data_IF_567493790099
#
_entry.id   IF_567493790099
#
_cell.length_a   1.000
_cell.length_b   1.000
_cell.length_c   1.000
_cell.angle_alpha   90.00
_cell.angle_beta   90.00
_cell.angle_gamma   90.00
#
_symmetry.space_group_name_H-M   'P 1'
#
loop_
_entity.id
_entity.type
_entity.pdbx_description
1 polymer ?
#
# COMPACT_ATOMS: atom_id res chain seq x y z
N UNK A 1 9.40 -24.50 -19.12
CA UNK A 1 7.95 -23.73 -18.54
C UNK A 1 6.95 -23.82 -18.95
N UNK A 2 5.89 -23.79 -18.76
CA UNK A 2 4.79 -22.83 -19.48
C UNK A 2 4.01 -21.77 -18.64
N UNK A 3 4.02 -20.29 -19.37
CA UNK A 3 3.78 -19.16 -18.79
C UNK A 3 2.49 -19.26 -18.98
N UNK A 4 1.55 -18.53 -17.96
CA UNK A 4 0.48 -17.53 -17.99
C UNK A 4 0.58 -16.13 -18.20
N UNK A 5 -0.12 -15.56 -18.60
CA UNK A 5 0.11 -13.91 -18.49
C UNK A 5 -1.07 -13.28 -18.71
N UNK A 6 -1.71 -12.61 -17.59
CA UNK A 6 -2.53 -11.90 -18.37
C UNK A 6 -1.91 -10.49 -18.87
N UNK A 7 -2.62 -10.42 -19.89
CA UNK A 7 -2.55 -9.06 -20.72
C UNK A 7 -2.91 -8.22 -21.73
N UNK A 8 -3.47 -7.16 -21.62
CA UNK A 8 -4.24 -6.78 -22.76
C UNK A 8 -4.27 -6.97 -23.99
N UNK A 9 -3.46 -7.27 -24.68
CA UNK A 9 -3.34 -7.70 -26.39
C UNK A 9 -3.20 -9.25 -25.98
N UNK A 10 -4.02 -10.12 -26.63
CA UNK A 10 -3.82 -11.23 -27.07
C UNK A 10 -3.27 -11.86 -28.67
N UNK A 11 -3.23 -10.83 -29.02
CA UNK A 11 -2.22 -10.78 -30.85
C UNK A 11 -1.35 -10.65 -30.91
N UNK A 12 -0.40 -10.68 -29.45
CA UNK A 12 0.99 -10.76 -29.44
C UNK A 12 1.99 -12.77 -29.96
N UNK A 13 2.88 -12.18 -30.86
CA UNK A 13 3.51 -13.54 -31.44
C UNK A 13 4.21 -14.18 -30.38
N UNK A 14 4.00 -14.93 -29.92
CA UNK A 14 4.55 -15.21 -29.18
C UNK A 14 5.07 -16.66 -29.02
N UNK A 15 5.89 -17.73 -28.25
CA UNK A 15 6.51 -19.09 -28.11
C UNK A 15 5.04 -19.85 -27.82
N UNK A 16 5.12 -21.17 -27.95
CA UNK A 16 3.74 -21.78 -28.30
C UNK A 16 3.88 -22.17 -26.42
N UNK A 17 4.45 -22.07 -25.45
CA UNK A 17 4.44 -22.08 -24.13
C UNK A 17 4.11 -21.07 -23.26
N UNK A 18 3.80 -20.11 -24.03
CA UNK A 18 3.10 -18.92 -23.64
C UNK A 18 1.89 -18.70 -23.72
N UNK A 19 0.64 -18.91 -22.31
CA UNK A 19 -0.61 -18.30 -22.51
C UNK A 19 -1.03 -16.68 -22.34
N UNK A 20 -1.27 -16.34 -23.33
CA UNK A 20 -1.73 -15.17 -23.01
C UNK A 20 -3.32 -14.67 -23.36
N UNK A 21 -3.87 -14.02 -22.08
CA UNK A 21 -4.88 -13.91 -22.11
C UNK A 21 -5.66 -12.43 -21.63
N UNK A 22 -6.57 -11.62 -21.97
CA UNK A 22 -7.08 -10.14 -21.06
C UNK A 22 -7.63 -10.62 -19.42
N UNK A 23 -8.17 -11.43 -19.66
CA UNK A 23 -8.95 -12.07 -18.16
C UNK A 23 -7.99 -13.67 -17.77
N UNK A 24 -7.83 -13.81 -16.83
CA UNK A 24 -8.06 -14.94 -16.09
C UNK A 24 -8.31 -14.67 -14.57
N UNK A 25 -8.91 -16.44 -14.08
CA UNK A 25 -9.35 -16.38 -12.91
C UNK A 25 -7.75 -17.03 -11.87
N UNK A 26 -7.32 -15.66 -11.58
CA UNK A 26 -5.88 -15.70 -10.82
C UNK A 26 -6.09 -16.51 -9.67
N UNK A 27 -7.21 -16.79 -8.85
CA UNK A 27 -7.22 -17.96 -7.47
C UNK A 27 -7.12 -19.17 -7.96
N UNK A 28 -8.25 -19.09 -8.42
CA UNK A 28 -8.05 -21.02 -9.68
C UNK A 28 -6.65 -21.22 -10.04
N UNK A 29 -6.14 -20.03 -10.54
CA UNK A 29 -4.87 -20.86 -11.42
C UNK A 29 -4.02 -20.98 -10.03
N UNK A 30 -4.13 -19.88 -8.99
CA UNK A 30 -3.17 -19.85 -8.05
C UNK A 30 -3.33 -21.30 -6.84
N UNK A 31 -4.33 -21.53 -7.14
CA UNK A 31 -4.96 -23.10 -6.36
C UNK A 31 -4.15 -23.96 -6.90
N UNK A 32 -3.69 -24.13 -8.39
CA UNK A 32 -3.66 -25.34 -9.45
C UNK A 32 -2.02 -25.62 -9.08
N UNK A 33 -1.85 -27.36 -8.79
CA UNK A 33 -0.94 -27.67 -7.95
C UNK A 33 0.11 -27.40 -8.77
N UNK A 34 0.40 -26.90 -10.20
CA UNK A 34 1.54 -27.18 -11.18
C UNK A 34 1.85 -25.52 -10.87
N UNK A 35 1.14 -24.72 -10.21
CA UNK A 35 1.81 -23.19 -10.47
C UNK A 35 3.08 -23.05 -9.41
N UNK A 36 4.13 -22.67 -10.04
CA UNK A 36 5.29 -23.04 -8.92
C UNK A 36 5.66 -21.34 -8.56
N UNK A 37 5.61 -20.46 -9.40
CA UNK A 37 6.01 -19.05 -9.35
C UNK A 37 4.79 -17.97 -9.54
N UNK A 38 4.59 -17.00 -8.73
CA UNK A 38 3.62 -16.19 -9.23
C UNK A 38 4.47 -14.70 -9.56
N UNK A 39 4.79 -14.16 -10.71
CA UNK A 39 5.30 -12.70 -10.55
C UNK A 39 4.10 -11.86 -10.99
N UNK A 40 4.38 -10.55 -9.68
CA UNK A 40 3.49 -9.94 -9.52
C UNK A 40 3.90 -8.51 -9.57
N UNK A 41 3.21 -7.22 -9.65
CA UNK A 41 3.67 -5.98 -8.68
C UNK A 41 3.31 -6.33 -6.96
N UNK A 42 3.06 -7.17 -6.32
CA UNK A 42 3.44 -7.17 -5.11
C UNK A 42 2.14 -6.60 -4.59
N UNK A 43 0.95 -5.82 -5.13
CA UNK A 43 0.40 -5.34 -4.24
C UNK A 43 -0.64 -5.92 -3.30
N UNK A 44 -1.54 -5.75 -2.43
CA UNK A 44 -1.76 -6.41 -0.73
C UNK A 44 -2.72 -7.45 -1.27
N UNK A 45 -3.51 -7.42 -2.12
CA UNK A 45 -4.55 -8.24 -1.83
C UNK A 45 -3.80 -9.62 -2.96
N UNK A 46 -2.89 -9.08 -3.59
CA UNK A 46 -2.50 -10.63 -5.03
C UNK A 46 -1.28 -11.46 -4.12
N UNK A 47 -0.90 -10.48 -2.94
CA UNK A 47 0.57 -11.28 -2.37
C UNK A 47 -0.48 -12.00 -1.34
N UNK A 48 -1.47 -11.92 -0.59
CA UNK A 48 -2.43 -12.44 0.08
C UNK A 48 -3.00 -13.80 -0.55
N UNK A 49 -3.43 -13.83 -1.76
CA UNK A 49 -3.86 -14.93 -2.60
C UNK A 49 -2.60 -15.98 -2.67
N UNK A 50 -1.67 -15.59 -3.34
CA UNK A 50 0.02 -16.17 -3.12
C UNK A 50 0.01 -17.00 -1.79
N UNK A 51 0.30 -16.20 -0.85
CA UNK A 51 0.54 -17.04 0.41
C UNK A 51 -0.75 -17.70 0.54
N UNK A 52 -1.91 -17.80 0.71
CA UNK A 52 -3.15 -18.16 0.79
C UNK A 52 -2.73 -19.52 -0.21
N UNK A 53 -2.47 -19.76 -1.84
CA UNK A 53 -1.93 -20.75 -2.45
C UNK A 53 -0.38 -20.99 -2.23
N UNK A 54 0.35 -21.43 -1.31
CA UNK A 54 1.34 -21.73 -0.98
C UNK A 54 2.46 -21.53 -2.22
N UNK A 55 2.07 -20.12 -3.23
CA UNK A 55 2.90 -19.81 -4.59
C UNK A 55 3.71 -18.64 -3.93
N UNK A 56 5.21 -19.37 -4.18
CA UNK A 56 6.44 -17.99 -4.10
C UNK A 56 5.96 -17.03 -5.10
N UNK A 57 6.84 -15.52 -4.79
CA UNK A 57 6.65 -14.52 -6.18
C UNK A 57 7.73 -13.93 -5.96
N UNK A 58 7.91 -13.44 -7.45
CA UNK A 58 8.27 -12.62 -7.73
C UNK A 58 7.93 -10.83 -8.33
N UNK A 59 8.61 -9.98 -7.41
CA UNK A 59 7.50 -9.32 -7.09
C UNK A 59 8.75 -7.91 -7.82
N UNK A 60 7.71 -7.28 -8.91
CA UNK A 60 8.07 -6.49 -9.89
C UNK A 60 7.37 -4.94 -9.27
N UNK A 61 7.44 -3.92 -7.95
CA UNK A 61 6.70 -3.12 -7.47
C UNK A 61 6.66 -1.75 -8.35
N UNK A 62 5.79 -1.19 -9.00
CA UNK A 62 5.89 -0.57 -9.57
C UNK A 62 5.17 1.67 -8.02
N UNK A 63 4.36 1.45 -7.92
CA UNK A 63 4.21 2.62 -6.35
C UNK A 63 3.15 2.26 -5.33
N UNK A 64 2.67 3.17 -4.72
CA UNK A 64 1.93 2.60 -3.46
C UNK A 64 2.47 2.20 -2.41
N UNK A 65 1.56 1.04 -2.19
CA UNK A 65 1.94 -0.10 -0.63
C UNK A 65 2.93 -0.79 -1.64
N UNK A 66 3.04 -1.12 -2.82
CA UNK A 66 3.89 -2.50 -3.44
C UNK A 66 5.11 -2.66 -3.26
N UNK A 67 6.47 -1.23 -2.85
CA UNK A 67 7.40 -1.35 -2.32
C UNK A 67 7.55 -2.03 -1.16
N UNK A 68 6.67 -1.62 -0.40
CA UNK A 68 7.04 -2.20 1.62
C UNK A 68 6.17 -3.71 1.29
N UNK A 69 5.11 -4.39 0.65
CA UNK A 69 4.86 -5.13 0.49
C UNK A 69 6.19 -6.57 -0.19
N UNK A 70 6.72 -5.49 -1.38
CA UNK A 70 7.80 -6.35 -1.91
C UNK A 70 9.05 -6.79 -0.83
N UNK A 71 9.25 -5.71 -0.07
CA UNK A 71 10.19 -5.80 0.78
C UNK A 71 9.24 -6.51 1.67
N UNK A 72 8.91 -6.89 2.58
CA UNK A 72 8.52 -7.74 3.58
C UNK A 72 8.16 -9.03 3.02
N UNK A 73 7.60 -9.53 1.90
CA UNK A 73 8.04 -10.78 0.96
C UNK A 73 9.23 -11.25 1.04
N UNK A 74 10.49 -10.36 1.00
CA UNK A 74 11.49 -10.68 0.53
C UNK A 74 12.37 -10.95 1.78
N UNK A 75 12.40 -10.18 2.74
CA UNK A 75 13.01 -10.66 4.41
C UNK A 75 12.16 -11.55 4.85
N UNK A 76 11.03 -11.65 4.61
CA UNK A 76 10.30 -13.25 5.27
C UNK A 76 10.96 -14.45 4.13
N UNK A 77 11.67 -14.30 3.51
CA UNK A 77 12.20 -15.25 2.56
C UNK A 77 11.04 -16.08 1.66
N UNK A 78 9.86 -15.16 1.29
CA UNK A 78 8.64 -16.22 0.48
C UNK A 78 8.83 -15.29 -1.13
N UNK A 79 9.81 -14.49 -1.28
CA UNK A 79 9.87 -14.11 -2.45
C UNK A 79 11.08 -13.30 -2.51
N UNK A 80 11.69 -12.73 -3.95
CA UNK A 80 11.91 -11.93 -4.60
C UNK A 80 11.55 -10.24 -5.04
N UNK A 81 12.28 -8.88 -5.01
CA UNK A 81 12.32 -8.36 -5.83
C UNK A 81 13.07 -7.82 -6.62
N UNK A 82 12.38 -7.28 -7.76
CA UNK A 82 13.61 -6.68 -8.51
C UNK A 82 13.04 -5.26 -8.79
N UNK A 83 13.55 -4.14 -8.84
CA UNK A 83 13.72 -3.05 -9.40
C UNK A 83 13.74 -2.58 -10.56
N UNK A 84 12.49 -2.07 -11.00
CA UNK A 84 12.65 -1.64 -12.20
C UNK A 84 13.60 -1.03 -13.04
N UNK A 85 14.44 -0.33 -12.00
CA UNK A 85 15.58 0.69 -13.29
C UNK A 85 16.39 0.06 -13.27
N UNK A 86 17.04 -1.21 -12.92
CA UNK A 86 17.80 -1.92 -12.55
C UNK A 86 17.39 -3.91 -13.53
N UNK A 87 16.44 -3.48 -14.29
CA UNK A 87 16.04 -4.88 -14.32
C UNK A 87 16.83 -5.24 -15.69
N UNK A 88 17.73 -6.77 -15.84
CA UNK A 88 17.99 -6.95 -16.78
C UNK A 88 17.23 -8.30 -17.15
N UNK A 89 17.45 -8.76 -18.53
CA UNK A 89 16.57 -10.20 -18.98
C UNK A 89 17.69 -11.45 -18.27
N UNK A 90 18.83 -11.31 -17.79
CA UNK A 90 19.96 -11.85 -16.80
C UNK A 90 18.93 -11.58 -15.95
N UNK A 91 19.36 -10.91 -14.73
CA UNK A 91 18.60 -10.87 -13.44
C UNK A 91 17.32 -11.65 -13.64
N UNK A 92 16.04 -11.40 -14.31
CA UNK A 92 14.83 -11.80 -14.53
C UNK A 92 14.84 -13.35 -14.59
N UNK A 93 16.07 -14.27 -14.84
CA UNK A 93 15.75 -15.24 -15.48
C UNK A 93 16.69 -15.72 -14.48
N UNK A 94 17.73 -15.79 -13.59
CA UNK A 94 18.33 -16.10 -12.50
C UNK A 94 17.43 -15.60 -11.77
N UNK A 95 16.83 -15.33 -11.49
CA UNK A 95 15.47 -14.81 -9.88
C UNK A 95 14.79 -15.58 -10.30
N UNK A 96 14.03 -16.01 -11.12
CA UNK A 96 13.11 -16.80 -11.39
C UNK A 96 13.46 -18.20 -11.46
N UNK A 97 14.83 -18.62 -12.08
CA UNK A 97 15.29 -19.92 -11.65
C UNK A 97 15.71 -20.33 -10.07
N UNK A 98 16.23 -19.01 -9.34
CA UNK A 98 16.23 -19.10 -7.96
C UNK A 98 15.37 -19.45 -7.04
N UNK A 99 13.96 -18.68 -7.02
CA UNK A 99 12.47 -18.88 -6.54
C UNK A 99 11.76 -20.48 -6.95
N UNK A 100 12.00 -21.14 -8.01
CA UNK A 100 11.39 -22.14 -8.71
C UNK A 100 12.41 -23.57 -8.29
N UNK A 101 13.92 -23.13 -7.84
CA UNK A 101 14.78 -24.40 -7.69
C UNK A 101 15.41 -24.26 -6.26
N UNK A 102 15.17 -23.70 -5.92
CA UNK A 102 15.31 -23.04 -4.00
C UNK A 102 14.05 -23.63 -3.00
N UNK A 103 14.28 -25.07 -2.36
CA UNK A 103 13.45 -25.35 -1.27
C UNK A 103 13.00 -24.60 -0.47
N UNK A 104 13.90 -23.31 0.21
CA UNK A 104 13.59 -22.40 1.11
C UNK A 104 12.53 -21.61 0.87
N UNK A 105 12.03 -21.09 -0.36
CA UNK A 105 11.06 -20.36 -0.56
C UNK A 105 9.52 -20.99 -0.25
N UNK A 106 10.09 -22.09 -1.13
CA UNK A 106 8.70 -22.94 -0.82
C UNK A 106 8.44 -23.58 0.62
N UNK A 107 9.40 -23.95 1.31
CA UNK A 107 9.00 -24.17 2.86
C UNK A 107 8.54 -22.74 3.63
N UNK A 108 9.04 -21.64 3.37
CA UNK A 108 8.74 -20.40 3.90
C UNK A 108 7.23 -20.04 3.62
N UNK A 109 6.88 -20.03 2.52
CA UNK A 109 5.80 -19.69 1.58
C UNK A 109 4.51 -20.89 2.53
N UNK A 110 4.60 -22.07 2.20
CA UNK A 110 3.74 -22.87 2.86
C UNK A 110 3.73 -22.64 4.28
N UNK A 111 4.96 -22.23 5.06
CA UNK A 111 4.78 -22.66 7.01
C UNK A 111 3.28 -21.62 6.77
N UNK A 112 3.87 -20.34 6.11
CA UNK A 112 2.69 -19.28 6.26
C UNK A 112 2.10 -19.50 5.78
N UNK A 113 1.35 -19.84 4.81
CA UNK A 113 -0.01 -20.43 4.40
C UNK A 113 -0.88 -21.51 5.34
N UNK A 114 -0.18 -22.17 5.62
CA UNK A 114 -0.18 -23.22 6.65
C UNK A 114 -0.69 -22.49 8.15
N UNK A 115 -0.49 -21.56 8.72
CA UNK A 115 -0.58 -20.82 9.55
C UNK A 115 -2.10 -19.31 9.42
N UNK A 116 -1.58 -19.23 8.26
CA UNK A 116 -2.79 -18.22 7.49
C UNK A 116 -4.30 -18.56 7.39
N UNK A 117 -4.20 -20.04 6.96
CA UNK A 117 -5.62 -20.85 6.59
C UNK A 117 -5.98 -21.52 8.36
N UNK A 118 -5.10 -21.37 9.32
CA UNK A 118 -5.11 -22.00 10.48
C UNK A 118 -6.12 -21.09 11.22
N UNK A 119 -7.60 -20.63 10.94
CA UNK A 119 -8.37 -20.31 12.08
C UNK A 119 -9.08 -20.96 12.38
N UNK A 120 -9.86 -20.71 13.33
CA UNK A 120 -11.25 -21.52 14.08
C UNK A 120 -12.79 -21.41 13.13
N UNK A 121 -12.70 -20.49 12.20
CA UNK A 121 -13.61 -20.32 11.51
C UNK A 121 -13.53 -20.46 10.10
N UNK A 122 -14.07 -21.02 9.08
CA UNK A 122 -14.00 -20.91 7.61
C UNK A 122 -14.19 -19.84 7.54
N UNK A 123 -13.86 -19.05 6.48
CA UNK A 123 -14.03 -17.23 5.95
C UNK A 123 -15.29 -17.32 5.53
N UNK A 124 -16.19 -18.40 4.98
CA UNK A 124 -17.89 -18.74 4.75
C UNK A 124 -18.53 -18.23 6.25
N UNK A 125 -18.02 -19.02 7.50
CA UNK A 125 -19.33 -19.35 8.39
C UNK A 125 -18.52 -17.46 8.92
N UNK A 126 -17.18 -17.23 9.09
CA UNK A 126 -16.73 -15.51 9.54
C UNK A 126 -17.62 -14.66 8.87
N UNK A 127 -17.86 -14.43 7.30
CA UNK A 127 -18.81 -13.90 6.62
C UNK A 127 -20.12 -13.74 6.99
N UNK A 128 -20.78 -15.34 7.22
CA UNK A 128 -22.30 -15.08 8.11
C UNK A 128 -22.30 -15.08 9.22
N UNK A 129 -21.68 -15.00 10.33
CA UNK A 129 -21.24 -14.69 11.37
C UNK A 129 -21.82 -12.69 11.31
N UNK A 130 -20.57 -12.22 10.67
CA UNK A 130 -20.74 -10.59 11.09
C UNK A 130 -21.38 -10.04 9.69
N UNK A 131 -22.45 -10.81 8.80
CA UNK A 131 -23.40 -10.06 8.26
C UNK A 131 -24.57 -10.03 9.63
N UNK A 132 -24.58 -11.52 9.82
CA UNK A 132 -25.82 -11.54 10.94
C UNK A 132 -25.82 -10.53 12.01
N UNK A 133 -24.32 -10.06 12.56
CA UNK A 133 -24.30 -9.51 13.06
C UNK A 133 -24.73 -8.05 13.43
N UNK A 134 -24.14 -7.43 12.14
CA UNK A 134 -25.08 -6.42 11.88
C UNK A 134 -26.18 -5.72 11.86
N UNK A 135 -26.88 -7.48 11.25
CA UNK A 135 -28.48 -7.22 11.30
C UNK A 135 -29.31 -7.19 12.65
N UNK A 136 -28.49 -8.51 13.49
CA UNK A 136 -28.71 -7.97 15.29
C UNK A 136 -28.70 -6.65 15.50
N UNK A 137 -27.88 -6.46 15.57
CA UNK A 137 -27.32 -4.70 15.97
C UNK A 137 -27.97 -3.58 14.75
N UNK A 138 -28.99 -3.74 13.90
CA UNK A 138 -29.28 -2.57 13.29
C UNK A 138 -28.61 -1.67 12.69
N UNK A 139 -27.61 -2.36 11.84
CA UNK A 139 -26.47 -1.50 11.49
C UNK A 139 -25.01 -1.39 12.17
N UNK A 140 -24.96 -2.15 13.88
CA UNK A 140 -23.68 -2.19 14.20
C UNK A 140 -23.18 -0.24 14.58
N UNK A 141 -23.88 0.58 15.15
CA UNK A 141 -23.78 1.89 15.36
C UNK A 141 -22.34 2.24 16.14
N UNK A 142 -22.18 1.49 16.92
CA UNK A 142 -20.86 1.16 17.89
C UNK A 142 -19.68 0.58 16.90
N UNK A 143 -19.71 -0.06 15.93
CA UNK A 143 -18.74 -0.27 14.99
C UNK A 143 -18.19 0.69 13.73
N UNK A 144 -19.44 1.53 13.79
CA UNK A 144 -18.93 3.08 12.94
C UNK A 144 -17.87 3.69 12.88
N UNK A 145 -17.10 3.84 11.59
CA UNK A 145 -16.83 5.46 11.71
C UNK A 145 -16.78 6.53 12.39
N UNK A 146 -16.99 7.28 13.71
CA UNK A 146 -17.77 8.76 13.94
C UNK A 146 -17.80 9.49 12.30
N UNK A 147 -16.41 9.36 11.81
CA UNK A 147 -16.15 10.45 10.28
C UNK A 147 -17.49 10.13 9.11
N UNK A 148 -17.82 8.83 9.55
CA UNK A 148 -19.33 8.87 8.88
C UNK A 148 -20.34 9.97 9.29
N UNK A 149 -20.99 10.42 10.31
CA UNK A 149 -21.45 11.34 10.94
C UNK A 149 -21.07 12.91 10.88
N UNK A 150 -19.60 13.36 9.80
CA UNK A 150 -19.34 14.21 9.78
C UNK A 150 -19.02 14.75 8.43
N UNK A 151 -19.23 16.31 8.89
CA UNK A 151 -19.68 17.30 7.25
C UNK A 151 -18.30 17.10 6.28
N UNK A 152 -18.37 17.35 5.31
CA UNK A 152 -17.11 17.20 4.51
C UNK A 152 -15.97 18.06 4.57
N UNK A 153 -16.55 19.73 5.21
CA UNK A 153 -15.54 20.57 6.05
C UNK A 153 -14.78 19.86 7.26
N UNK A 154 -15.59 19.20 8.35
CA UNK A 154 -14.71 18.56 9.26
C UNK A 154 -13.98 17.42 8.83
N UNK A 155 -14.75 16.78 8.07
CA UNK A 155 -13.65 15.34 7.83
C UNK A 155 -12.38 15.95 6.54
N UNK A 156 -11.85 17.13 6.17
CA UNK A 156 -11.12 17.58 5.48
C UNK A 156 -10.62 18.50 6.55
N UNK A 157 -11.01 18.99 7.82
CA UNK A 157 -10.48 19.48 8.80
C UNK A 157 -10.29 21.15 8.11
N UNK A 158 -11.03 21.51 7.51
CA UNK A 158 -10.79 22.77 6.85
C UNK A 158 -11.01 24.00 7.94
N UNK A 159 -11.88 23.74 8.53
CA UNK A 159 -12.27 24.82 10.16
C UNK A 159 -10.89 24.83 10.50
N UNK A 160 -10.34 23.80 10.92
CA UNK A 160 -9.05 24.00 11.71
C UNK A 160 -7.90 24.71 10.85
N UNK A 161 -7.64 24.51 9.65
CA UNK A 161 -6.40 24.78 9.11
C UNK A 161 -7.04 26.27 8.89
N UNK A 162 -8.24 26.75 8.47
CA UNK A 162 -8.96 28.18 8.75
C UNK A 162 -8.48 29.00 9.90
N UNK A 163 -8.54 28.10 11.29
CA UNK A 163 -8.56 28.75 12.16
C UNK A 163 -6.80 29.05 12.50
N UNK A 164 -6.02 27.76 12.16
CA UNK A 164 -4.52 28.18 12.44
C UNK A 164 -4.06 29.08 11.85
N UNK A 165 -4.39 29.11 10.22
CA UNK A 165 -4.26 30.80 9.35
C UNK A 165 -4.39 31.86 10.04
N UNK A 166 -5.68 31.51 10.62
CA UNK A 166 -6.10 33.27 10.99
C UNK A 166 -5.30 33.51 12.46
N UNK A 167 -4.54 32.41 13.21
CA UNK A 167 -4.06 32.75 14.26
C UNK A 167 -2.38 33.10 13.80
N UNK A 168 -1.59 32.20 13.16
CA UNK A 168 -0.38 33.09 12.44
C UNK A 168 -0.64 34.06 12.16
N UNK A 169 -1.93 34.49 11.18
CA UNK A 169 -2.27 35.84 10.81
C UNK A 169 -1.82 37.12 11.54
N UNK A 170 -3.17 36.89 12.57
CA UNK A 170 -2.84 37.71 13.99
C UNK A 170 -1.72 37.65 14.50
N UNK A 171 -0.70 36.40 14.79
CA UNK A 171 0.41 36.46 15.10
C UNK A 171 1.86 37.38 14.53
N UNK A 172 1.42 36.89 13.36
CA UNK A 172 2.53 37.86 12.34
C UNK A 172 1.92 39.41 12.61
N UNK A 173 1.07 39.59 12.62
CA UNK A 173 0.42 41.22 12.70
C UNK A 173 1.11 41.80 14.15
N UNK A 174 0.89 41.01 14.94
CA UNK A 174 1.10 41.26 16.62
C UNK A 174 2.36 41.82 15.99
N UNK A 175 3.45 40.80 15.84
CA UNK A 175 4.89 40.87 16.02
C UNK A 175 5.58 42.03 14.73
N UNK A 176 4.88 42.08 13.35
CA UNK A 176 4.98 43.14 12.86
C UNK A 176 4.64 44.98 13.34
N UNK A 177 3.89 45.00 14.03
CA UNK A 177 3.22 46.11 14.61
C UNK A 177 4.11 46.31 16.07
N UNK A 178 4.98 45.40 16.57
CA UNK A 178 5.65 45.28 17.82
C UNK A 178 7.02 45.66 17.30
N UNK A 179 7.57 45.22 15.88
CA UNK A 179 8.87 45.81 15.10
C UNK A 179 8.50 47.06 15.09
N UNK A 180 7.62 47.30 14.11
CA UNK A 180 7.55 48.44 13.79
C UNK A 180 7.36 49.61 15.14
N UNK A 181 7.11 49.43 16.32
CA UNK A 181 7.05 50.01 17.29
C UNK A 181 8.51 50.63 18.03
N UNK A 182 9.22 49.21 17.96
CA UNK A 182 10.45 49.26 18.48
C UNK A 182 11.47 49.92 17.42
N UNK A 183 11.29 50.07 16.12
CA UNK A 183 11.68 50.64 14.99
C UNK A 183 11.47 52.45 15.21
N UNK A 184 10.22 52.83 15.70
CA UNK A 184 10.10 53.63 15.42
C UNK A 184 10.27 54.73 17.24
N UNK A 185 10.56 54.27 18.07
CA UNK A 185 11.19 54.56 19.30
C UNK A 185 12.46 54.90 19.01
N UNK A 186 13.20 54.23 18.29
CA UNK A 186 14.81 54.74 17.88
C UNK A 186 14.87 55.53 16.81
N UNK A 187 13.99 56.22 16.21
CA UNK A 187 13.89 57.18 15.47
C UNK A 187 13.84 58.62 16.23
N UNK A 188 12.93 58.55 16.85
CA UNK A 188 12.11 59.56 18.15
C UNK A 188 13.66 59.98 18.58
N UNK A 189 14.11 59.09 19.37
CA UNK A 189 15.27 59.44 20.34
C UNK A 189 16.45 59.94 19.28
N UNK A 190 16.76 59.65 18.17
CA UNK A 190 17.97 60.37 17.32
C UNK A 190 17.62 61.94 16.88
N UNK A 191 16.29 62.53 16.95
CA UNK A 191 15.76 63.45 16.55
C UNK A 191 16.11 64.60 17.60
N UNK A 192 15.77 63.79 18.65
CA UNK A 192 15.58 64.32 19.92
C UNK A 192 16.73 64.98 20.48
N UNK A 193 18.28 64.30 19.88
CA UNK A 193 19.39 64.64 20.23
C UNK A 193 20.18 65.74 19.62
N UNK A 194 19.85 65.47 18.08
CA UNK A 194 19.89 66.53 17.08
C UNK A 194 19.38 68.82 16.77
N UNK A 195 18.92 68.21 18.19
CA UNK A 195 17.71 69.64 18.61
C UNK A 195 18.26 70.39 20.05
N UNK A 196 19.12 69.85 20.27
CA UNK A 196 19.55 69.88 21.94
C UNK A 196 21.17 71.13 21.33
#
# INVERSE_FOLDING_TARGET
>A
YKFIWKYEDENINLPKNVIVRKWLPQQDLLAHPNVKLFISHCGLLSTHEAVYHNTPMLCLPIFADQPKQSEVMQEAGRGRFLSWISLTEQNIVDTITDLMENPSYQKKVSAISKAFKDQPETPLQRAVFWTEYVIRHKGAPHLQSPEKQLTWIQLLHLDIILFLYLALYLVYQIVKRCIAACCRGTTKSIKKKKTA
#
